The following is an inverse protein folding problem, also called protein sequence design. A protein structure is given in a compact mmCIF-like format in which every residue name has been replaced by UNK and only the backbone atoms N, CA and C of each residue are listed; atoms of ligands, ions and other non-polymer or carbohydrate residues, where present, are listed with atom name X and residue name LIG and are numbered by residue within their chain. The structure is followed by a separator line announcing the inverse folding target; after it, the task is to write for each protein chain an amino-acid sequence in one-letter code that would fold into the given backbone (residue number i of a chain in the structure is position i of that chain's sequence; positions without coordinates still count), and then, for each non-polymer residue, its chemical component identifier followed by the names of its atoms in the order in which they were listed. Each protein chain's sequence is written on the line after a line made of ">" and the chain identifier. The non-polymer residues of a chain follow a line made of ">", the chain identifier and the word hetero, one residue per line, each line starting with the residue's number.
data_IF_053575468128
#
_entry.id   IF_053575468128
#
_cell.length_a   1.000
_cell.length_b   1.000
_cell.length_c   1.000
_cell.angle_alpha   90.00
_cell.angle_beta   90.00
_cell.angle_gamma   90.00
#
_symmetry.space_group_name_H-M   'P 1'
#
loop_
_entity.id
_entity.type
_entity.pdbx_description
1 polymer ?
#
# COMPACT_ATOMS: atom_id res chain seq x y z
N UNK A 1 -8.44 -34.57 28.66
CA UNK A 1 -9.55 -34.41 27.73
C UNK A 1 -9.89 -32.97 27.91
N UNK A 2 -10.22 -32.54 29.17
CA UNK A 2 -10.58 -31.09 29.77
C UNK A 2 -9.50 -29.77 29.37
N UNK A 3 -8.84 -29.57 29.26
CA UNK A 3 -7.38 -28.56 28.80
C UNK A 3 -7.55 -28.21 26.78
N UNK A 4 -7.76 -29.88 26.69
CA UNK A 4 -7.77 -29.48 25.07
C UNK A 4 -8.72 -28.89 24.36
N UNK A 5 -9.93 -29.33 25.53
CA UNK A 5 -11.13 -28.20 24.96
C UNK A 5 -11.41 -27.18 25.20
N UNK A 6 -10.33 -27.05 26.09
CA UNK A 6 -10.62 -25.76 26.56
C UNK A 6 -9.89 -24.81 26.06
N UNK A 7 -8.60 -25.06 25.46
CA UNK A 7 -7.31 -24.49 24.49
C UNK A 7 -8.25 -24.60 22.83
N UNK A 8 -8.96 -25.10 22.52
CA UNK A 8 -9.84 -25.53 21.13
C UNK A 8 -10.86 -24.27 21.23
N UNK A 9 -11.48 -23.68 22.39
CA UNK A 9 -12.38 -22.48 22.64
C UNK A 9 -11.74 -21.53 22.37
N UNK A 10 -10.25 -21.15 23.43
CA UNK A 10 -9.52 -20.34 23.11
C UNK A 10 -9.59 -19.79 21.81
N UNK A 11 -8.73 -20.55 20.77
CA UNK A 11 -8.48 -20.69 19.37
C UNK A 11 -9.75 -20.21 18.50
N UNK A 12 -10.93 -20.60 18.63
CA UNK A 12 -11.90 -20.49 17.77
C UNK A 12 -12.14 -19.03 18.41
N UNK A 13 -12.33 -18.77 19.68
CA UNK A 13 -13.03 -17.15 19.69
C UNK A 13 -11.46 -15.98 19.56
N UNK A 14 -10.10 -16.56 19.72
CA UNK A 14 -9.72 -15.71 18.77
C UNK A 14 -9.45 -15.55 17.56
N UNK A 15 -9.88 -16.22 16.49
CA UNK A 15 -9.92 -16.60 15.47
C UNK A 15 -11.60 -15.42 15.18
N UNK A 16 -12.34 -15.68 15.61
CA UNK A 16 -13.94 -14.97 15.85
C UNK A 16 -13.70 -13.37 15.45
N UNK A 17 -13.01 -13.10 16.75
CA UNK A 17 -12.45 -11.64 16.89
C UNK A 17 -12.00 -11.27 15.29
N UNK A 18 -10.97 -11.61 15.05
CA UNK A 18 -9.82 -11.62 14.07
C UNK A 18 -10.41 -11.22 12.48
N UNK A 19 -11.36 -11.66 12.42
CA UNK A 19 -12.35 -12.21 11.18
C UNK A 19 -12.83 -11.18 10.21
N UNK A 20 -12.76 -9.98 11.06
CA UNK A 20 -13.89 -8.70 10.34
C UNK A 20 -12.60 -8.24 9.39
N UNK A 21 -12.37 -8.73 7.97
CA UNK A 21 -12.10 -8.88 7.24
C UNK A 21 -12.85 -7.59 6.10
N UNK A 22 -13.17 -6.52 6.47
CA UNK A 22 -14.26 -5.39 5.42
C UNK A 22 -13.54 -5.26 3.94
N UNK A 23 -14.14 -5.72 3.37
CA UNK A 23 -14.04 -5.07 1.74
C UNK A 23 -14.03 -3.72 1.33
N UNK A 24 -13.36 -3.43 0.76
CA UNK A 24 -13.32 -1.67 0.14
C UNK A 24 -15.01 -1.23 -0.68
N UNK A 25 -15.88 -0.45 -0.09
CA UNK A 25 -16.80 0.13 -0.66
C UNK A 25 -16.38 0.77 -2.19
N UNK A 26 -17.50 0.45 -2.44
CA UNK A 26 -17.76 0.97 -4.03
C UNK A 26 -16.84 2.48 -4.60
N UNK A 27 -16.80 3.27 -3.45
CA UNK A 27 -16.60 4.97 -3.33
C UNK A 27 -15.07 4.88 -3.61
N UNK A 28 -14.64 3.50 -2.07
CA UNK A 28 -12.86 3.45 -2.20
C UNK A 28 -12.15 2.85 -3.27
N UNK A 29 -13.15 1.98 -3.63
CA UNK A 29 -12.43 1.37 -5.15
C UNK A 29 -12.04 2.04 -5.99
N UNK A 30 -12.98 3.21 -6.06
CA UNK A 30 -12.82 3.74 -7.26
C UNK A 30 -11.79 5.18 -7.10
N UNK A 31 -12.21 5.65 -5.58
CA UNK A 31 -10.23 6.49 -5.21
C UNK A 31 -9.44 5.46 -5.51
N UNK A 32 -8.72 4.38 -5.69
CA UNK A 32 -7.73 3.69 -5.70
C UNK A 32 -7.78 3.01 -7.42
N UNK A 33 -8.67 3.32 -8.30
CA UNK A 33 -9.06 3.00 -9.47
C UNK A 33 -7.56 2.72 -10.39
N UNK A 34 -6.70 3.21 -10.06
CA UNK A 34 -5.54 3.35 -11.21
C UNK A 34 -4.38 2.57 -10.06
N UNK A 35 -4.39 2.18 -8.94
CA UNK A 35 -3.41 1.54 -7.88
C UNK A 35 -2.66 0.75 -8.63
N UNK A 36 -3.61 -0.64 -9.21
CA UNK A 36 -2.49 -1.39 -10.52
C UNK A 36 -1.73 -1.11 -11.39
N UNK A 37 -2.30 -0.22 -12.26
CA UNK A 37 -1.61 0.32 -13.23
C UNK A 37 -0.07 1.20 -12.55
N UNK A 38 -0.24 2.18 -11.41
CA UNK A 38 0.50 2.84 -10.95
C UNK A 38 1.68 1.96 -10.11
N UNK A 39 1.39 0.98 -9.43
CA UNK A 39 1.96 0.00 -8.60
C UNK A 39 3.19 -0.78 -10.22
N UNK A 40 2.45 -1.22 -11.28
CA UNK A 40 3.49 -1.67 -12.41
C UNK A 40 4.32 -0.84 -12.65
N UNK A 41 4.01 0.68 -12.94
CA UNK A 41 5.00 1.45 -13.73
C UNK A 41 6.30 2.11 -12.90
N UNK A 42 5.77 1.78 -10.89
CA UNK A 42 6.56 2.35 -10.36
C UNK A 42 7.87 0.38 -10.01
N UNK A 43 7.23 -0.05 -10.46
CA UNK A 43 8.00 -1.46 -10.27
C UNK A 43 9.08 -1.64 -11.25
N UNK A 44 8.84 -0.91 -12.85
CA UNK A 44 9.36 -1.02 -13.91
C UNK A 44 10.62 0.52 -13.66
N UNK A 45 10.10 1.32 -13.19
CA UNK A 45 10.98 1.99 -12.88
C UNK A 45 12.12 1.84 -12.04
N UNK A 46 11.79 0.73 -10.58
CA UNK A 46 12.80 -0.07 -10.02
C UNK A 46 13.96 -0.12 -10.64
N UNK A 47 12.96 -1.26 -11.53
CA UNK A 47 14.14 -2.07 -11.87
C UNK A 47 14.80 -1.84 -12.90
N UNK A 48 14.92 -0.29 -13.67
CA UNK A 48 15.66 0.13 -14.59
C UNK A 48 16.63 1.12 -13.79
N UNK A 49 16.63 1.44 -12.26
CA UNK A 49 17.16 1.94 -11.75
C UNK A 49 18.47 1.62 -11.15
N UNK A 50 19.65 1.57 -11.64
CA UNK A 50 20.81 1.23 -10.79
C UNK A 50 21.03 2.36 -9.77
N UNK A 51 20.75 2.15 -8.48
CA UNK A 51 21.09 2.92 -7.08
C UNK A 51 22.11 3.26 -7.05
N UNK A 52 23.20 2.57 -7.58
CA UNK A 52 24.96 2.49 -6.99
C UNK A 52 25.26 3.50 -8.35
N UNK A 53 25.01 4.31 -9.45
CA UNK A 53 24.98 5.09 -9.90
C UNK A 53 24.81 6.51 -9.46
N UNK A 54 23.93 6.29 -8.32
CA UNK A 54 22.66 7.77 -8.38
C UNK A 54 23.98 8.86 -7.80
N UNK A 55 24.08 10.31 -7.83
CA UNK A 55 24.10 11.05 -7.17
C UNK A 55 23.62 11.33 -5.48
N UNK A 56 24.31 11.33 -4.34
CA UNK A 56 24.01 11.42 -3.02
C UNK A 56 22.21 12.15 -2.83
N UNK A 57 22.28 12.79 -3.78
CA UNK A 57 21.07 13.74 -3.65
C UNK A 57 19.90 12.75 -4.33
N UNK A 58 20.39 12.21 -5.45
CA UNK A 58 19.36 11.61 -6.00
C UNK A 58 19.14 10.04 -5.71
N UNK A 59 20.13 9.37 -4.93
CA UNK A 59 19.77 8.38 -3.73
C UNK A 59 18.95 8.92 -2.93
N UNK A 60 18.75 9.97 -2.48
CA UNK A 60 18.03 10.27 -0.83
C UNK A 60 16.88 10.18 -1.70
N UNK A 61 16.69 10.91 -3.18
CA UNK A 61 15.15 10.71 -3.78
C UNK A 61 14.64 9.46 -3.48
N UNK A 62 15.54 8.67 -4.55
CA UNK A 62 15.06 7.63 -4.93
C UNK A 62 14.43 6.68 -3.34
N UNK A 63 15.52 6.83 -2.36
CA UNK A 63 14.94 5.95 -0.90
C UNK A 63 13.62 6.69 -0.90
N UNK A 64 13.14 7.82 -0.74
CA UNK A 64 11.87 8.17 -0.12
C UNK A 64 10.55 7.78 -1.33
N UNK A 65 11.39 8.32 -3.16
CA UNK A 65 10.51 7.52 -4.13
C UNK A 65 9.68 6.26 -4.01
N UNK A 66 10.83 5.30 -3.59
CA UNK A 66 10.60 4.00 -3.36
C UNK A 66 9.27 3.47 -2.82
N UNK A 67 9.25 4.45 -1.30
CA UNK A 67 8.23 3.92 -0.93
C UNK A 67 6.58 4.97 -0.76
N UNK A 68 6.84 5.68 -1.47
CA UNK A 68 5.80 6.54 -1.79
C UNK A 68 4.43 5.87 -2.01
N UNK A 69 4.10 4.71 -2.09
CA UNK A 69 2.78 4.54 -2.34
C UNK A 69 2.97 3.57 -0.95
N UNK A 70 3.62 3.48 -0.35
CA UNK A 70 3.28 2.60 1.62
C UNK A 70 2.36 3.05 2.37
N UNK A 71 2.01 4.96 2.42
CA UNK A 71 0.92 5.40 3.10
C UNK A 71 -0.31 4.62 2.36
N UNK A 72 -0.29 4.81 1.42
CA UNK A 72 -1.63 4.01 0.80
C UNK A 72 -2.25 2.36 0.82
N UNK A 73 -1.14 1.89 0.50
CA UNK A 73 -1.00 0.57 1.11
C UNK A 73 -1.39 -0.01 2.34
N UNK A 74 -0.53 0.73 3.38
CA UNK A 74 -1.17 0.64 4.66
C UNK A 74 -2.22 1.16 5.37
N UNK A 75 -3.19 2.09 4.40
CA UNK A 75 -4.39 2.53 4.92
C UNK A 75 -5.13 1.78 4.15
N UNK A 76 -5.14 1.08 2.90
CA UNK A 76 -5.94 -0.28 2.51
C UNK A 76 -6.21 -1.31 3.20
N UNK A 77 -4.45 -1.86 3.86
CA UNK A 77 -4.58 -2.61 5.00
C UNK A 77 -5.25 -2.58 5.54
N UNK A 78 -4.91 -1.28 6.35
CA UNK A 78 -5.89 -0.81 7.78
C UNK A 78 -7.61 -1.34 7.50
N UNK A 79 -8.63 -0.61 6.62
CA UNK A 79 -9.36 -0.52 5.73
C UNK A 79 -9.91 -2.07 5.98
N UNK A 80 -8.93 -2.70 5.34
CA UNK A 80 -9.30 -4.27 5.40
C UNK A 80 -8.62 -5.29 7.07
N UNK A 81 -9.12 -4.30 8.08
CA UNK A 81 -8.97 -4.98 9.62
C UNK A 81 -9.91 -4.55 9.59
N UNK A 82 -10.92 -3.86 9.52
CA UNK A 82 -12.21 -2.88 10.57
C UNK A 82 -13.13 -3.48 10.33
N UNK A 83 -14.41 -3.12 11.17
CA UNK A 83 -15.35 -3.64 10.85
C UNK A 83 -16.48 -3.00 9.99
N UNK A 84 -17.18 -3.50 9.07
CA UNK A 84 -18.38 -2.78 8.44
C UNK A 84 -19.02 -1.87 8.59
N UNK A 85 -19.26 -1.32 10.09
CA UNK A 85 -19.33 -0.06 11.21
C UNK A 85 -17.97 0.93 10.72
N UNK A 86 -16.84 0.77 10.54
CA UNK A 86 -15.96 1.69 9.89
C UNK A 86 -16.71 2.87 9.27
N UNK A 87 -15.99 4.22 8.99
CA UNK A 87 -16.50 5.00 8.08
C UNK A 87 -15.68 5.02 6.40
N UNK A 88 -16.48 5.44 5.61
CA UNK A 88 -15.84 5.61 3.98
C UNK A 88 -14.85 6.73 4.65
N UNK A 89 -13.52 6.00 3.95
CA UNK A 89 -12.16 6.48 3.95
C UNK A 89 -11.99 6.89 2.22
N UNK A 90 -12.67 7.03 1.10
CA UNK A 90 -12.54 7.54 0.11
C UNK A 90 -12.29 8.73 -0.35
N UNK A 91 -12.20 9.86 0.59
CA UNK A 91 -11.20 11.15 0.65
C UNK A 91 -9.93 10.99 0.99
N UNK A 92 -9.39 10.46 2.18
CA UNK A 92 -7.84 9.67 2.00
C UNK A 92 -7.35 9.09 1.26
N UNK A 93 -8.02 8.00 0.98
CA UNK A 93 -7.40 7.07 -0.31
C UNK A 93 -7.10 7.90 -1.41
N UNK A 94 -8.46 8.44 -1.90
CA UNK A 94 -8.06 9.66 -3.02
C UNK A 94 -6.64 10.47 -2.78
N UNK A 95 -6.74 11.24 -1.50
CA UNK A 95 -5.61 11.77 -1.08
C UNK A 95 -4.07 11.29 -1.37
N UNK A 96 -3.68 10.17 -0.63
CA UNK A 96 -3.07 8.98 -0.35
C UNK A 96 -2.36 8.47 -2.00
N UNK A 97 -3.62 8.27 -2.60
CA UNK A 97 -3.65 7.77 -4.28
C UNK A 97 -2.88 8.82 -5.68
N UNK A 98 -2.99 10.18 -4.80
CA UNK A 98 -2.62 10.92 -5.30
C UNK A 98 -0.97 11.26 -5.03
N UNK A 99 -0.68 10.73 -3.82
CA UNK A 99 0.77 11.12 -2.90
C UNK A 99 1.83 9.73 -4.07
N UNK A 100 1.06 8.74 -3.65
CA UNK A 100 1.32 7.56 -4.84
C UNK A 100 2.02 7.88 -6.07
N UNK A 101 0.71 8.02 -6.68
CA UNK A 101 1.11 8.31 -8.01
C UNK A 101 2.08 10.00 -8.83
N UNK A 102 2.17 10.99 -7.61
CA UNK A 102 2.88 12.12 -7.89
C UNK A 102 4.50 11.25 -7.65
N UNK A 103 4.74 10.75 -6.22
CA UNK A 103 6.05 9.80 -6.09
C UNK A 103 6.25 8.62 -7.35
N UNK A 104 5.36 8.04 -7.83
CA UNK A 104 6.16 6.89 -9.15
C UNK A 104 6.12 7.97 -10.72
N UNK A 105 5.33 9.02 -10.90
CA UNK A 105 5.81 10.09 -11.61
C UNK A 105 6.84 10.25 -11.82
N UNK A 106 7.50 11.22 -10.49
CA UNK A 106 8.80 11.52 -9.85
C UNK A 106 9.84 10.44 -9.65
N UNK A 107 9.59 9.24 -9.94
CA UNK A 107 10.22 7.73 -9.52
C UNK A 107 10.84 7.89 -11.36
N UNK A 108 10.00 7.69 -12.09
CA UNK A 108 9.85 7.42 -13.66
C UNK A 108 10.28 8.59 -14.61
N UNK A 109 10.98 9.31 -13.88
CA UNK A 109 11.55 10.91 -14.10
C UNK A 109 13.13 10.82 -14.05
N UNK A 110 13.44 10.56 -12.45
CA UNK A 110 14.90 9.96 -12.29
C UNK A 110 14.97 8.53 -13.01
N UNK A 111 14.46 7.84 -13.49
CA UNK A 111 14.42 6.62 -14.46
C UNK A 111 15.25 7.12 -15.59
N UNK A 112 14.31 8.09 -16.33
CA UNK A 112 14.37 8.59 -17.63
C UNK A 112 15.84 9.30 -17.19
N UNK A 113 16.59 10.16 -16.64
CA UNK A 113 17.51 11.13 -16.28
C UNK A 113 18.78 9.93 -16.52
N UNK A 114 18.95 8.74 -15.70
CA UNK A 114 19.93 7.63 -15.40
C UNK A 114 19.80 6.87 -16.73
N UNK A 115 19.16 6.52 -17.31
CA UNK A 115 19.08 5.85 -18.82
C UNK A 115 19.20 6.59 -19.82
N UNK A 116 19.63 7.85 -20.37
CA UNK A 116 20.03 8.50 -21.18
C UNK A 116 21.52 8.89 -20.87
#
# INVERSE_FOLDING_TARGET
>A
MKFVLTILFLFIVSFAFNSNARDLTLKEKTAILNLSKTTRVAEFALSHIDASSLSLTDYLSYKVLKNSCTPLNKQIDKIGQETSEYEDQSARLSTLMNICSHGVISLTDLMIEYNH
#
